data_IF_526781244123
#
_entry.id   IF_526781244123
#
_cell.length_a   1.000
_cell.length_b   1.000
_cell.length_c   1.000
_cell.angle_alpha   90.00
_cell.angle_beta   90.00
_cell.angle_gamma   90.00
#
_symmetry.space_group_name_H-M   'P 1'
#
loop_
_entity.id
_entity.type
_entity.pdbx_description
1 polymer ?
#
# COMPACT_ATOMS: atom_id res chain seq x y z
N UNK A 1 23.70 1.33 26.04
CA UNK A 1 22.85 1.95 25.16
C UNK A 1 22.85 1.47 23.70
N UNK A 2 22.17 0.89 22.73
CA UNK A 2 21.91 0.07 21.98
C UNK A 2 22.21 1.48 20.57
N UNK A 3 23.48 1.25 19.27
CA UNK A 3 23.42 1.91 18.33
C UNK A 3 22.69 0.88 17.28
N UNK A 4 21.66 1.73 16.91
CA UNK A 4 21.48 0.99 15.63
C UNK A 4 21.50 1.38 14.09
N UNK A 5 22.48 0.27 13.50
CA UNK A 5 23.18 1.16 12.07
C UNK A 5 22.14 0.47 11.11
N UNK A 6 21.56 1.54 10.32
CA UNK A 6 20.43 1.15 9.43
C UNK A 6 20.84 1.52 7.79
N UNK A 7 20.91 0.26 7.54
CA UNK A 7 21.03 0.04 6.26
C UNK A 7 19.93 0.83 4.97
N UNK A 8 19.67 1.54 3.73
CA UNK A 8 18.89 2.36 2.93
C UNK A 8 17.79 1.03 2.77
N UNK A 9 17.95 0.25 2.83
CA UNK A 9 16.85 -0.99 2.57
C UNK A 9 16.10 -1.45 3.48
N UNK A 10 16.34 -1.09 4.80
CA UNK A 10 15.66 -1.59 6.19
C UNK A 10 14.66 -0.48 6.25
N UNK A 11 15.27 0.69 6.28
CA UNK A 11 14.34 1.92 6.23
C UNK A 11 13.06 2.12 5.23
N UNK A 12 13.56 1.87 3.77
CA UNK A 12 12.65 2.08 2.31
C UNK A 12 11.84 0.42 2.68
N UNK A 13 11.98 -0.15 3.40
CA UNK A 13 11.12 -1.89 3.48
C UNK A 13 10.21 -1.52 4.18
N UNK A 14 10.37 -0.84 6.19
CA UNK A 14 9.51 -0.76 6.83
C UNK A 14 8.62 0.41 6.40
N UNK A 15 8.61 1.20 4.70
CA UNK A 15 8.35 2.62 4.43
C UNK A 15 7.13 2.21 3.62
N UNK A 16 6.95 0.67 3.39
CA UNK A 16 6.22 0.33 2.15
C UNK A 16 4.66 -0.10 2.62
N UNK A 17 4.65 -0.99 3.72
CA UNK A 17 3.26 -1.57 3.84
C UNK A 17 3.13 -1.01 5.23
N UNK A 18 1.58 -1.29 5.38
CA UNK A 18 1.31 -0.83 6.81
C UNK A 18 1.20 -2.25 7.77
N UNK A 19 1.80 -3.53 7.32
CA UNK A 19 2.11 -4.67 8.57
C UNK A 19 3.65 -4.16 8.77
N UNK A 20 4.11 -3.01 8.59
CA UNK A 20 5.72 -3.00 9.18
C UNK A 20 5.50 -1.68 9.74
N UNK A 21 4.20 -1.07 10.44
CA UNK A 21 3.89 -0.19 11.31
C UNK A 21 4.57 -0.17 12.63
N UNK A 22 4.00 -1.50 13.40
CA UNK A 22 4.20 -2.27 14.26
C UNK A 22 5.94 -1.94 14.49
N UNK A 23 6.84 -2.34 13.45
CA UNK A 23 8.48 -1.65 13.42
C UNK A 23 9.02 -0.34 13.65
N UNK A 24 7.83 0.48 12.47
CA UNK A 24 8.74 1.50 12.93
C UNK A 24 8.18 2.23 14.44
N UNK A 25 6.35 2.00 14.87
CA UNK A 25 6.37 2.44 16.51
C UNK A 25 7.46 1.97 17.34
N UNK A 26 7.75 0.28 17.14
CA UNK A 26 8.55 -0.13 18.41
C UNK A 26 9.94 0.73 17.87
N UNK A 27 10.68 1.04 17.16
CA UNK A 27 11.68 1.70 16.73
C UNK A 27 11.92 3.79 17.35
N UNK A 28 10.38 4.27 17.09
CA UNK A 28 10.18 5.43 17.84
C UNK A 28 10.09 5.21 19.30
N UNK A 29 9.49 4.02 19.81
CA UNK A 29 9.39 3.95 21.17
C UNK A 29 10.73 3.54 22.07
N UNK A 30 11.52 3.04 21.28
CA UNK A 30 13.24 2.72 21.74
C UNK A 30 13.43 3.74 21.63
N UNK A 31 13.75 4.39 20.66
CA UNK A 31 14.33 6.05 20.73
C UNK A 31 13.61 6.93 22.29
N UNK A 32 12.88 7.00 22.36
CA UNK A 32 12.16 8.01 22.66
C UNK A 32 12.39 7.32 24.54
N UNK A 33 12.45 6.22 24.69
CA UNK A 33 12.52 5.82 25.98
C UNK A 33 14.20 5.68 26.59
N UNK A 34 15.33 6.15 25.65
CA UNK A 34 16.78 6.39 24.97
C UNK A 34 17.23 4.90 25.34
N UNK A 35 16.67 3.78 25.22
CA UNK A 35 17.15 2.44 25.08
C UNK A 35 18.43 2.41 23.68
N UNK A 36 17.67 2.89 22.73
CA UNK A 36 18.04 2.98 21.14
C UNK A 36 18.72 4.21 20.87
N UNK A 37 19.76 4.37 19.75
CA UNK A 37 20.16 5.51 19.09
C UNK A 37 19.95 5.01 17.83
N UNK A 38 19.29 5.78 16.97
CA UNK A 38 19.63 5.66 15.53
C UNK A 38 20.85 6.16 15.13
N UNK A 39 21.39 5.45 14.19
CA UNK A 39 22.80 5.94 13.53
C UNK A 39 22.22 5.72 11.85
N UNK A 40 22.94 6.42 11.42
CA UNK A 40 22.66 6.67 9.84
C UNK A 40 23.98 7.20 8.66
N UNK A 41 24.18 7.08 7.89
CA UNK A 41 25.17 7.78 6.87
C UNK A 41 24.68 8.62 6.02
N UNK A 42 25.44 9.63 5.93
CA UNK A 42 25.02 10.49 4.74
C UNK A 42 24.28 9.69 3.48
N UNK A 43 25.06 8.59 2.97
CA UNK A 43 24.49 8.18 1.88
C UNK A 43 23.44 7.12 1.82
N UNK A 44 23.10 6.41 3.35
CA UNK A 44 22.12 6.22 3.42
C UNK A 44 20.66 6.75 3.25
N UNK A 45 20.92 8.24 4.47
CA UNK A 45 19.68 9.20 3.89
C UNK A 45 19.15 9.89 2.50
N UNK A 46 20.75 10.21 1.84
CA UNK A 46 20.61 10.35 0.66
C UNK A 46 19.96 9.51 -0.06
N UNK A 47 20.20 8.21 -0.40
CA UNK A 47 19.46 7.79 -1.06
C UNK A 47 18.55 6.85 -0.93
N UNK A 48 17.86 6.73 0.59
CA UNK A 48 16.40 6.83 0.61
C UNK A 48 15.31 8.24 0.24
N UNK A 49 16.21 9.36 0.72
CA UNK A 49 15.85 10.63 -0.14
C UNK A 49 15.16 9.99 -1.40
N UNK A 50 16.65 9.88 -2.25
CA UNK A 50 15.62 9.65 -3.85
C UNK A 50 15.08 8.84 -4.59
N UNK A 51 14.41 7.59 -3.07
CA UNK A 51 14.38 6.42 -3.57
C UNK A 51 12.61 6.33 -2.44
N UNK A 52 12.18 6.98 -2.06
CA UNK A 52 10.88 7.19 -0.95
C UNK A 52 9.84 7.47 -1.66
N UNK A 53 9.67 8.02 -2.77
CA UNK A 53 8.73 8.47 -3.91
C UNK A 53 8.48 7.12 -4.58
N UNK A 54 9.53 6.17 -5.66
CA UNK A 54 9.27 5.22 -5.94
C UNK A 54 8.81 4.36 -5.57
N UNK A 55 9.35 3.96 -4.02
CA UNK A 55 8.53 3.26 -2.93
C UNK A 55 7.16 3.18 -2.40
N UNK A 56 6.66 4.57 -2.25
CA UNK A 56 5.38 5.09 -2.07
C UNK A 56 4.73 4.49 -3.52
N UNK A 57 4.59 4.69 -4.69
CA UNK A 57 4.67 4.03 -5.93
C UNK A 57 3.82 3.05 -6.30
N UNK A 58 5.20 2.31 -5.36
CA UNK A 58 5.73 0.70 -6.12
C UNK A 58 4.06 -0.14 -6.21
N UNK A 59 3.13 -0.08 -5.22
CA UNK A 59 2.28 -0.79 -4.69
C UNK A 59 1.32 -0.33 -5.82
N UNK A 60 0.97 1.18 -6.16
CA UNK A 60 0.18 1.81 -7.58
C UNK A 60 0.93 1.24 -8.84
N UNK A 61 1.69 1.29 -8.93
CA UNK A 61 2.67 0.83 -10.10
C UNK A 61 2.06 -0.70 -10.60
N UNK A 62 2.92 -1.38 -9.69
CA UNK A 62 2.30 -2.92 -9.84
C UNK A 62 1.03 -3.00 -9.72
N UNK A 63 -0.01 -2.91 -9.55
CA UNK A 63 -1.52 -2.58 -9.40
C UNK A 63 -1.72 -2.23 -10.67
N UNK A 64 -0.91 -1.17 -11.39
CA UNK A 64 -1.43 -0.77 -13.01
C UNK A 64 -1.18 -1.58 -13.81
N UNK A 65 -0.02 -1.91 -13.56
CA UNK A 65 0.68 -3.02 -14.38
C UNK A 65 -0.60 -4.76 -14.77
N UNK A 66 -0.70 -4.92 -13.15
CA UNK A 66 -1.22 -5.75 -13.58
C UNK A 66 -3.05 -5.82 -13.97
N UNK A 67 -3.23 -4.63 -13.86
CA UNK A 67 -4.88 -3.52 -14.60
C UNK A 67 -4.58 -3.84 -15.83
N UNK A 68 -3.22 -3.24 -16.54
CA UNK A 68 -2.97 -2.96 -18.07
C UNK A 68 -3.20 -4.53 -18.70
N UNK A 69 -2.64 -5.42 -18.19
CA UNK A 69 -2.49 -6.91 -18.28
C UNK A 69 -4.03 -7.62 -18.44
N UNK A 70 -5.15 -7.12 -17.37
CA UNK A 70 -6.15 -7.47 -17.37
C UNK A 70 -7.52 -7.01 -18.17
N UNK A 71 -6.50 -5.56 -18.55
CA UNK A 71 -7.60 -5.04 -19.74
C UNK A 71 -6.63 -5.57 -21.13
N UNK A 72 -5.99 -6.06 -21.59
CA UNK A 72 -5.48 -6.45 -22.70
C UNK A 72 -6.18 -8.13 -22.51
N UNK A 73 -6.33 -8.74 -21.65
CA UNK A 73 -6.98 -9.40 -22.14
C UNK A 73 -8.46 -9.74 -22.15
N UNK A 74 -9.34 -8.88 -21.56
CA UNK A 74 -10.32 -8.15 -21.98
C UNK A 74 -10.67 -7.99 -23.13
N UNK A 75 -9.89 -6.78 -23.51
CA UNK A 75 -9.66 -6.53 -25.07
C UNK A 75 -9.94 -7.68 -25.79
N UNK A 76 -8.99 -9.13 -25.57
CA UNK A 76 -9.20 -10.06 -26.76
C UNK A 76 -10.06 -10.87 -26.74
N UNK A 77 -10.71 -10.92 -25.43
CA UNK A 77 -11.58 -12.15 -25.66
C UNK A 77 -13.29 -11.94 -24.49
N UNK A 78 -13.22 -10.48 -24.55
CA UNK A 78 -14.33 -9.68 -24.57
C UNK A 78 -15.87 -9.88 -24.99
N UNK A 79 -15.67 -9.42 -26.70
CA UNK A 79 -16.71 -9.92 -27.39
C UNK A 79 -17.73 -8.05 -26.68
N UNK A 80 -18.86 -8.59 -26.89
CA UNK A 80 -20.07 -7.51 -26.28
C UNK A 80 -19.49 -6.57 -25.20
N UNK A 81 -19.36 -7.24 -24.13
CA UNK A 81 -19.37 -6.78 -22.99
C UNK A 81 -17.99 -5.98 -22.74
N UNK A 82 -17.08 -5.63 -23.81
CA UNK A 82 -15.42 -5.27 -23.42
C UNK A 82 -15.74 -4.09 -23.18
N UNK A 83 -16.43 -2.77 -23.70
CA UNK A 83 -16.58 -1.41 -23.45
C UNK A 83 -16.73 -1.47 -21.88
N UNK A 84 -17.68 -1.84 -21.29
CA UNK A 84 -18.59 -2.02 -20.42
C UNK A 84 -17.05 -2.58 -19.19
N UNK A 85 -16.66 -3.68 -19.26
CA UNK A 85 -15.44 -3.99 -18.32
C UNK A 85 -14.31 -3.39 -18.47
N UNK A 86 -14.02 -2.65 -19.43
CA UNK A 86 -12.84 -1.36 -19.95
C UNK A 86 -13.22 0.06 -18.52
N UNK A 87 -14.62 -0.40 -18.55
CA UNK A 87 -14.31 1.36 -17.95
C UNK A 87 -14.71 1.34 -16.44
N UNK A 88 -15.08 0.10 -16.11
CA UNK A 88 -15.24 -0.47 -14.37
C UNK A 88 -13.47 -0.60 -14.46
N UNK A 89 -12.76 -0.91 -14.96
CA UNK A 89 -11.40 -1.51 -15.00
C UNK A 89 -10.44 -0.10 -14.72
N UNK A 90 -11.25 0.93 -15.64
CA UNK A 90 -10.73 2.54 -15.25
C UNK A 90 -11.01 3.12 -14.56
N UNK A 91 -12.05 2.97 -13.83
CA UNK A 91 -12.99 3.39 -12.42
C UNK A 91 -12.01 3.26 -11.45
N UNK A 92 -11.41 1.60 -11.15
CA UNK A 92 -10.94 1.07 -10.13
C UNK A 92 -9.53 1.85 -10.34
N UNK A 93 -8.66 1.76 -11.64
CA UNK A 93 -7.40 2.21 -11.83
C UNK A 93 -7.51 3.78 -11.27
N UNK A 94 -8.77 4.91 -11.39
CA UNK A 94 -8.11 6.05 -10.91
C UNK A 94 -8.39 5.81 -9.74
N UNK A 95 -9.01 4.93 -8.50
CA UNK A 95 -9.09 5.31 -6.92
C UNK A 95 -7.20 4.83 -6.50
N UNK A 96 -6.97 3.84 -7.56
CA UNK A 96 -5.32 3.62 -7.22
C UNK A 96 -4.70 4.81 -5.94
N UNK A 97 -4.45 5.83 -6.69
CA UNK A 97 -3.84 6.87 -5.89
C UNK A 97 -4.47 7.04 -4.32
N UNK A 98 -5.88 6.83 -3.92
CA UNK A 98 -6.27 6.97 -2.86
C UNK A 98 -5.73 5.76 -2.04
N UNK A 99 -5.13 4.71 -2.14
CA UNK A 99 -4.59 3.77 -1.45
C UNK A 99 -3.08 4.03 -1.28
N UNK A 100 -2.14 4.67 -1.31
CA UNK A 100 -1.28 5.15 -1.36
C UNK A 100 -1.01 5.92 -0.06
N UNK A 101 -2.06 7.01 0.08
CA UNK A 101 -1.60 7.63 1.49
C UNK A 101 -1.21 7.31 2.42
N UNK A 102 -1.61 6.50 3.03
CA UNK A 102 -1.48 5.50 4.03
C UNK A 102 0.50 4.88 4.04
N UNK A 103 0.85 4.44 2.90
CA UNK A 103 2.13 5.14 2.74
C UNK A 103 3.00 5.77 3.00
N UNK A 104 2.09 7.06 2.48
CA UNK A 104 3.16 8.82 2.74
C UNK A 104 3.03 8.72 4.13
N UNK A 105 2.58 8.26 5.24
CA UNK A 105 1.74 8.69 6.17
C UNK A 105 3.06 7.90 6.58
N UNK A 106 3.65 6.40 6.70
CA UNK A 106 4.39 5.84 7.05
C UNK A 106 6.00 6.81 6.94
N UNK A 107 6.06 7.01 5.47
CA UNK A 107 7.27 7.83 5.40
C UNK A 107 7.57 8.34 6.24
N UNK A 108 6.41 9.57 6.18
CA UNK A 108 6.91 10.87 7.04
C UNK A 108 7.41 10.73 8.45
N UNK A 109 7.21 8.61 8.91
CA UNK A 109 7.16 8.48 10.60
C UNK A 109 8.81 8.25 10.18
N UNK A 110 9.14 7.85 8.93
CA UNK A 110 10.50 7.11 9.05
C UNK A 110 11.23 8.24 8.71
N UNK A 111 11.16 9.23 7.80
CA UNK A 111 11.54 10.57 7.58
C UNK A 111 12.09 11.20 8.92
N UNK A 112 11.52 10.89 9.92
CA UNK A 112 11.51 11.52 11.39
C UNK A 112 12.55 10.83 12.50
N UNK A 113 12.24 9.62 11.58
CA UNK A 113 13.08 8.90 12.63
C UNK A 113 14.55 9.07 11.75
N UNK A 114 15.48 8.85 10.53
CA UNK A 114 16.26 9.45 10.10
C UNK A 114 16.38 11.00 10.60
N UNK A 115 15.78 11.91 10.84
CA UNK A 115 16.16 13.30 10.90
C UNK A 115 16.67 13.31 12.22
N UNK A 116 15.68 12.14 13.27
CA UNK A 116 16.43 12.20 14.39
C UNK A 116 18.04 10.96 14.76
N UNK A 117 17.77 10.66 13.70
CA UNK A 117 19.30 9.48 13.71
C UNK A 117 21.02 10.49 14.05
N UNK A 118 21.33 9.86 14.53
CA UNK A 118 22.91 10.28 14.38
C UNK A 118 23.43 10.14 13.06
N UNK A 119 23.53 11.06 12.33
CA UNK A 119 24.27 11.09 11.05
C UNK A 119 25.37 11.36 10.77
N UNK A 120 26.30 10.20 10.40
CA UNK A 120 27.68 10.11 10.17
C UNK A 120 27.99 9.82 8.69
N UNK A 121 29.55 10.84 8.76
CA UNK A 121 29.78 10.80 7.26
C UNK A 121 30.47 9.61 6.96
N UNK A 122 30.98 9.68 5.71
CA UNK A 122 31.65 8.27 5.37
C UNK A 122 33.28 9.11 5.04
N UNK A 123 33.75 8.19 6.16
CA UNK A 123 35.04 8.93 6.28
C UNK A 123 36.31 8.34 5.28
N UNK A 124 37.30 9.06 4.89
CA UNK A 124 38.38 8.42 3.74
C UNK A 124 38.73 7.14 3.66
N UNK A 125 38.60 6.91 5.53
CA UNK A 125 39.34 5.34 5.53
C UNK A 125 38.31 4.17 5.00
N UNK A 126 37.34 4.72 5.32
CA UNK A 126 36.32 3.68 5.29
C UNK A 126 35.93 3.12 3.80
N UNK A 127 36.12 4.57 3.01
CA UNK A 127 36.27 4.74 1.45
C UNK A 127 37.61 3.54 0.49
N UNK A 128 38.54 4.29 1.32
CA UNK A 128 40.00 3.16 1.16
C UNK A 128 39.63 2.04 1.46
N UNK A 129 39.01 1.32 2.83
CA UNK A 129 38.60 -0.04 3.08
C UNK A 129 37.66 -0.63 1.87
N UNK A 130 36.70 0.02 1.84
CA UNK A 130 35.57 -0.28 0.75
C UNK A 130 36.23 -0.78 -0.68
N UNK A 131 37.37 0.10 -1.07
CA UNK A 131 37.86 -0.05 -2.39
C UNK A 131 38.71 -1.10 -2.15
N UNK A 132 39.32 -1.69 -0.96
CA UNK A 132 40.68 -2.66 -1.15
C UNK A 132 39.46 -4.00 -0.70
N UNK A 133 38.45 -3.89 -0.56
CA UNK A 133 37.38 -5.01 -0.53
C UNK A 133 36.81 -5.80 -1.90
N UNK A 134 36.87 -4.34 -2.52
CA UNK A 134 36.69 -4.78 -3.88
C UNK A 134 37.76 -4.95 -5.12
N UNK A 135 39.08 -4.87 -4.48
CA UNK A 135 39.98 -4.85 -5.15
C UNK A 135 40.18 -6.99 -4.91
N UNK A 136 39.81 -7.07 -3.60
CA UNK A 136 40.08 -8.66 -3.24
C UNK A 136 38.63 -9.53 -3.30
N UNK A 137 37.48 -8.95 -4.10
CA UNK A 137 36.47 -9.37 -4.11
C UNK A 137 35.95 -10.36 -2.88
N UNK A 138 35.96 -9.21 -2.09
CA UNK A 138 35.16 -9.84 -0.77
C UNK A 138 34.19 -9.36 -0.38
N UNK A 139 33.14 -9.57 0.12
CA UNK A 139 32.05 -9.08 0.63
C UNK A 139 31.54 -7.64 0.93
N UNK A 140 30.85 -7.19 -0.04
CA UNK A 140 29.91 -7.46 -0.58
C UNK A 140 29.98 -7.67 -2.21
N UNK A 141 31.08 -7.45 -2.79
CA UNK A 141 31.47 -7.77 -4.06
C UNK A 141 31.95 -9.41 -4.51
N UNK A 142 31.65 -10.16 -3.43
CA UNK A 142 31.50 -11.68 -3.61
C UNK A 142 30.26 -12.25 -5.58
N UNK A 143 29.62 -11.44 -5.32
CA UNK A 143 28.35 -12.20 -6.24
C UNK A 143 27.92 -10.42 -7.37
N UNK A 144 28.03 -9.33 -6.55
CA UNK A 144 27.67 -8.17 -7.37
C UNK A 144 28.94 -7.05 -7.57
N UNK A 145 28.77 -6.77 -9.17
CA UNK A 145 29.67 -5.60 -9.29
C UNK A 145 29.49 -4.45 -8.90
N UNK A 146 28.22 -4.05 -8.76
CA UNK A 146 28.36 -2.42 -7.94
C UNK A 146 27.76 -2.52 -6.47
N UNK A 147 27.96 -2.95 -5.80
CA UNK A 147 28.08 -3.43 -4.17
C UNK A 147 28.82 -2.22 -3.55
N UNK A 148 29.25 -1.13 -4.47
CA UNK A 148 30.35 -0.21 -3.91
C UNK A 148 29.80 0.74 -2.35
N UNK A 149 28.12 1.18 -2.74
CA UNK A 149 27.35 1.66 -1.19
C UNK A 149 27.49 0.82 -0.33
N UNK A 150 26.90 -0.26 -0.50
CA UNK A 150 27.15 -1.75 0.44
C UNK A 150 28.31 -1.59 1.35
N UNK A 151 29.32 -1.75 0.39
CA UNK A 151 30.99 -1.95 1.00
C UNK A 151 31.39 -0.36 1.90
N UNK A 152 31.10 0.42 1.45
CA UNK A 152 31.25 1.59 2.10
C UNK A 152 30.45 2.21 3.44
N UNK A 153 29.14 1.60 2.95
CA UNK A 153 28.29 1.69 4.42
C UNK A 153 29.17 0.06 5.36
N UNK A 154 29.25 -0.54 5.69
CA UNK A 154 29.59 -1.69 6.20
C UNK A 154 31.05 -1.21 6.94
N UNK A 155 31.76 -0.59 5.84
CA UNK A 155 33.24 -0.37 6.61
C UNK A 155 33.02 1.08 7.43
N UNK A 156 32.09 1.77 7.51
CA UNK A 156 32.10 3.09 7.86
C UNK A 156 31.21 2.64 9.63
N UNK A 157 30.19 1.22 8.96
CA UNK A 157 30.10 0.94 10.43
C UNK A 157 31.12 0.35 11.26
N UNK A 158 32.27 -0.21 11.07
CA UNK A 158 33.00 -0.94 11.89
C UNK A 158 34.03 0.17 12.06
N UNK A 159 34.16 1.15 11.24
CA UNK A 159 34.66 2.50 12.04
C UNK A 159 34.27 3.20 13.44
N UNK A 160 32.73 3.24 13.32
CA UNK A 160 31.56 3.69 14.18
C UNK A 160 31.78 3.07 15.29
N UNK A 161 32.28 1.43 15.29
CA UNK A 161 31.86 0.47 16.03
C UNK A 161 33.33 0.32 17.11
N UNK A 162 34.10 0.56 16.52
CA UNK A 162 35.78 0.80 17.32
C UNK A 162 35.46 2.01 18.09
N UNK A 163 34.52 2.73 18.09
CA UNK A 163 34.76 4.32 18.62
C UNK A 163 33.62 4.32 20.10
N UNK A 164 33.04 3.10 20.17
CA UNK A 164 32.11 3.10 21.34
C UNK A 164 32.49 2.41 22.48
N UNK A 165 31.78 2.78 23.41
CA UNK A 165 32.09 2.15 24.86
C UNK A 165 31.61 0.61 25.02
N UNK A 166 32.99 -0.23 25.38
CA UNK A 166 32.24 -1.78 25.89
C UNK A 166 31.06 -2.09 26.38
N UNK A 167 30.54 -0.85 27.10
CA UNK A 167 29.13 -1.31 27.63
C UNK A 167 27.92 -1.00 26.74
N UNK A 168 28.35 -0.39 25.44
CA UNK A 168 27.46 -0.04 24.78
C UNK A 168 27.64 -0.89 23.67
N UNK A 169 26.22 -1.26 22.57
CA UNK A 169 25.98 -2.41 22.28
C UNK A 169 25.99 -1.52 20.25
N UNK A 170 26.94 -2.09 19.31
CA UNK A 170 26.68 -1.40 18.03
C UNK A 170 26.06 -2.53 17.11
N UNK A 171 24.77 -2.35 16.33
CA UNK A 171 23.69 -3.67 15.53
C UNK A 171 24.02 -2.97 14.14
N UNK A 172 24.58 -3.57 13.47
CA UNK A 172 23.71 -3.82 11.99
C UNK A 172 23.26 -4.35 11.41
N UNK A 173 22.10 -3.46 10.74
CA UNK A 173 20.86 -4.16 10.18
C UNK A 173 20.95 -4.04 8.99
N UNK A 174 20.73 -5.26 8.18
CA UNK A 174 20.30 -4.71 6.89
C UNK A 174 19.50 -6.21 6.09
N UNK A 175 18.76 -5.68 5.14
CA UNK A 175 17.58 -6.94 4.83
C UNK A 175 18.27 -7.09 3.36
N UNK A 176 19.49 -7.22 2.83
CA UNK A 176 20.09 -7.55 1.86
C UNK A 176 20.85 -8.78 2.27
N UNK A 177 20.70 -9.71 2.74
CA UNK A 177 21.40 -11.30 2.63
C UNK A 177 22.24 -11.59 1.71
N UNK A 178 22.17 -11.65 0.75
CA UNK A 178 22.91 -11.91 -0.86
C UNK A 178 24.00 -11.77 -0.07
N UNK A 179 24.39 -10.34 0.08
CA UNK A 179 25.70 -9.52 -0.34
C UNK A 179 26.47 -9.51 1.34
N UNK A 180 25.21 -9.40 2.32
CA UNK A 180 26.04 -9.40 3.42
C UNK A 180 25.81 -10.85 4.49
N UNK A 181 24.81 -11.57 4.25
CA UNK A 181 25.10 -13.16 4.89
C UNK A 181 26.39 -14.31 4.72
N UNK A 182 26.03 -15.24 5.33
CA UNK A 182 25.98 -16.68 5.24
C UNK A 182 25.12 -17.28 4.73
N UNK A 183 25.77 -18.63 4.47
CA UNK A 183 24.09 -19.88 3.75
C UNK A 183 23.32 -19.53 5.47
N UNK A 184 23.40 -19.53 6.36
CA UNK A 184 22.58 -19.59 7.55
C UNK A 184 22.28 -17.93 7.28
N UNK A 185 21.41 -17.08 6.83
CA UNK A 185 20.97 -15.97 6.63
C UNK A 185 21.29 -14.91 7.74
N UNK A 186 20.66 -15.62 9.25
CA UNK A 186 20.93 -14.94 10.81
C UNK A 186 22.35 -14.81 10.83
N UNK A 187 23.29 -15.35 10.00
CA UNK A 187 24.65 -14.85 10.49
C UNK A 187 25.52 -13.93 8.86
N UNK A 188 26.60 -13.09 9.44
CA UNK A 188 27.49 -12.32 8.46
C UNK A 188 28.37 -13.13 7.98
N UNK A 189 28.32 -12.86 6.64
CA UNK A 189 29.01 -13.39 5.44
C UNK A 189 30.48 -13.47 6.29
N UNK A 190 31.66 -14.71 6.13
CA UNK A 190 32.47 -14.62 6.67
C UNK A 190 33.79 -13.83 6.49
N UNK A 191 33.72 -12.75 5.03
CA UNK A 191 34.12 -11.30 4.81
C UNK A 191 34.08 -11.04 6.08
N UNK A 192 33.01 -10.61 6.98
CA UNK A 192 32.89 -9.37 8.43
C UNK A 192 33.12 -10.41 9.31
N UNK A 193 33.79 -11.73 9.49
CA UNK A 193 34.53 -12.22 10.76
C UNK A 193 35.12 -10.93 11.71
N UNK A 194 36.00 -10.31 10.65
CA UNK A 194 36.58 -9.20 11.60
C UNK A 194 35.73 -7.82 12.27
N UNK A 195 34.89 -7.59 11.73
CA UNK A 195 33.65 -6.67 12.22
C UNK A 195 33.20 -6.69 13.13
N UNK A 196 32.57 -8.42 12.84
CA UNK A 196 31.73 -8.76 14.21
C UNK A 196 32.48 -9.48 15.06
N UNK A 197 33.68 -9.16 15.32
CA UNK A 197 34.61 -9.97 16.26
C UNK A 197 34.09 -9.81 17.77
N UNK A 198 33.71 -8.67 18.48
CA UNK A 198 33.43 -8.29 19.15
C UNK A 198 31.75 -8.63 19.82
N UNK A 199 31.05 -9.19 21.24
CA UNK A 199 30.12 -9.40 21.66
C UNK A 199 29.44 -8.60 21.80
N UNK A 200 29.30 -7.26 21.60
CA UNK A 200 28.54 -6.28 21.54
C UNK A 200 28.56 -5.60 20.31
N UNK A 201 29.20 -6.32 19.31
CA UNK A 201 28.94 -5.61 17.55
C UNK A 201 28.71 -6.76 16.92
N UNK A 202 26.73 -6.85 16.41
CA UNK A 202 25.79 -7.55 16.36
C UNK A 202 25.68 -7.21 14.73
N UNK A 203 25.36 -8.46 14.18
CA UNK A 203 24.80 -8.47 12.89
C UNK A 203 23.22 -8.78 12.64
N UNK A 204 22.44 -8.57 12.40
CA UNK A 204 21.01 -8.55 11.75
C UNK A 204 20.42 -8.42 10.31
N UNK A 205 20.08 -9.63 10.15
CA UNK A 205 19.42 -9.64 8.79
C UNK A 205 17.81 -9.40 8.41
N UNK A 206 17.64 -8.84 9.54
CA UNK A 206 16.15 -8.05 9.76
C UNK A 206 15.64 -7.26 11.12
N UNK A 207 15.32 -6.17 10.80
CA UNK A 207 14.82 -5.57 12.06
C UNK A 207 14.00 -6.21 13.29
N UNK A 208 13.35 -6.77 12.75
CA UNK A 208 12.44 -8.00 14.04
C UNK A 208 13.33 -8.19 15.06
N UNK A 209 14.41 -8.90 14.68
CA UNK A 209 15.68 -9.76 15.26
C UNK A 209 16.44 -8.97 16.27
N UNK A 210 16.53 -8.10 15.85
CA UNK A 210 17.06 -6.57 16.00
C UNK A 210 16.55 -6.03 16.98
N UNK A 211 15.35 -5.41 17.09
CA UNK A 211 14.13 -4.76 18.01
C UNK A 211 13.95 -6.20 18.96
N UNK A 212 14.05 -7.30 19.39
CA UNK A 212 13.73 -8.20 19.85
C UNK A 212 15.07 -8.81 21.07
N UNK A 213 16.34 -8.26 20.23
CA UNK A 213 17.42 -8.49 20.82
C UNK A 213 17.72 -7.48 21.86
N UNK A 214 16.96 -6.19 21.78
CA UNK A 214 16.77 -5.10 23.09
C UNK A 214 15.64 -5.62 24.08
N UNK A 215 14.68 -5.43 23.28
CA UNK A 215 12.86 -5.83 24.34
C UNK A 215 12.03 -6.90 23.44
N UNK A 216 12.16 -8.22 24.04
CA UNK A 216 11.70 -9.20 23.59
C UNK A 216 9.60 -9.09 23.08
N UNK A 217 9.26 -7.45 24.32
CA UNK A 217 8.12 -7.70 24.86
C UNK A 217 7.15 -6.22 23.46
N UNK A 218 7.89 -5.54 23.06
CA UNK A 218 7.85 -4.32 22.58
C UNK A 218 7.05 -4.76 21.37
N UNK A 219 7.57 -4.98 20.33
CA UNK A 219 6.30 -6.06 19.04
C UNK A 219 4.90 -6.61 19.35
N UNK A 220 5.23 -7.69 20.54
CA UNK A 220 4.00 -8.20 21.17
C UNK A 220 2.77 -7.61 21.38
N UNK A 221 3.23 -6.49 21.83
CA UNK A 221 1.97 -5.37 22.60
C UNK A 221 1.58 -4.38 21.20
N UNK A 222 2.52 -3.78 20.53
CA UNK A 222 2.23 -2.58 18.72
C UNK A 222 1.55 -3.66 18.45
N UNK A 223 2.04 -5.15 17.84
CA UNK A 223 1.04 -5.82 17.07
C UNK A 223 -0.23 -5.88 17.61
N UNK A 224 -0.77 -6.16 18.93
CA UNK A 224 -2.12 -6.49 18.74
C UNK A 224 -2.65 -4.48 19.05
N UNK A 225 -2.49 -4.35 19.25
CA UNK A 225 -2.92 -2.36 18.84
C UNK A 225 -3.20 -2.11 16.82
N UNK A 226 -2.45 -3.09 16.26
CA UNK A 226 -2.27 -2.71 15.12
C UNK A 226 -2.81 -3.62 14.57
N UNK A 227 -3.77 -4.97 14.71
CA UNK A 227 -4.24 -6.24 14.41
C UNK A 227 -5.47 -5.77 14.94
N UNK A 228 -5.60 -5.02 15.49
CA UNK A 228 -7.37 -4.05 15.92
C UNK A 228 -7.88 -2.73 15.35
N UNK A 229 -6.71 -2.73 14.22
CA UNK A 229 -7.50 -1.51 13.48
C UNK A 229 -7.85 -2.45 12.41
N UNK A 230 -9.27 -2.08 12.34
CA UNK A 230 -10.10 -2.82 11.20
C UNK A 230 -9.98 -2.77 10.01
N UNK A 231 -9.61 -4.30 9.40
CA UNK A 231 -9.83 -3.75 7.72
C UNK A 231 -10.38 -3.30 7.26
N UNK A 232 -9.86 -2.54 6.47
CA UNK A 232 -10.90 -2.17 5.44
C UNK A 232 -11.55 -2.92 4.38
N UNK A 233 -13.24 -2.56 4.28
CA UNK A 233 -13.35 -3.57 3.15
C UNK A 233 -12.75 -3.45 1.37
N UNK A 234 -12.48 -5.12 1.54
CA UNK A 234 -11.89 -4.56 0.21
C UNK A 234 -12.52 -4.08 -1.19
N UNK A 235 -11.74 -3.02 -2.10
CA UNK A 235 -12.37 -2.43 -3.27
C UNK A 235 -13.42 -3.24 -3.88
N UNK A 236 -13.38 -4.69 -4.63
CA UNK A 236 -14.01 -5.85 -4.75
C UNK A 236 -15.38 -5.47 -4.17
N UNK A 237 -15.30 -5.87 -3.12
CA UNK A 237 -16.75 -5.78 -1.96
C UNK A 237 -17.51 -4.66 -2.10
N UNK A 238 -16.52 -3.53 -1.77
CA UNK A 238 -17.12 -2.07 -2.00
C UNK A 238 -17.85 -2.29 -3.97
N UNK A 239 -17.56 -2.45 -5.01
CA UNK A 239 -17.81 -2.43 -5.86
C UNK A 239 -18.98 -3.25 -6.17
N UNK A 240 -19.24 -4.52 -5.77
CA UNK A 240 -20.01 -5.67 -5.85
C UNK A 240 -21.29 -5.16 -4.96
N UNK A 241 -21.05 -4.76 -3.97
CA UNK A 241 -22.24 -3.86 -2.95
C UNK A 241 -22.83 -2.78 -3.63
N UNK A 242 -22.03 -1.77 -4.69
CA UNK A 242 -22.05 -0.22 -5.33
C UNK A 242 -23.37 -0.99 -6.27
N UNK A 243 -22.41 -1.90 -7.13
CA UNK A 243 -23.58 -2.32 -8.10
C UNK A 243 -24.83 -2.57 -7.77
N UNK A 244 -25.41 -4.02 -6.81
CA UNK A 244 -26.41 -3.96 -5.98
C UNK A 244 -27.28 -2.72 -6.12
N UNK A 245 -26.83 -1.92 -5.15
CA UNK A 245 -27.64 -0.80 -4.72
C UNK A 245 -27.80 0.18 -5.77
N UNK A 246 -26.92 0.35 -7.06
CA UNK A 246 -27.11 1.38 -8.32
C UNK A 246 -28.35 0.40 -8.66
N UNK A 247 -28.08 -0.88 -9.21
CA UNK A 247 -29.52 -1.75 -9.55
C UNK A 247 -30.54 -1.36 -8.77
N UNK A 248 -30.49 -1.68 -7.45
CA UNK A 248 -31.97 -1.46 -6.59
C UNK A 248 -32.38 0.24 -6.74
N UNK A 249 -31.60 1.13 -6.84
CA UNK A 249 -31.87 2.35 -7.27
C UNK A 249 -32.93 2.66 -8.55
N UNK A 250 -32.41 2.45 -9.34
CA UNK A 250 -32.76 2.25 -10.73
C UNK A 250 -33.89 1.21 -10.93
N UNK A 251 -34.41 0.76 -9.98
CA UNK A 251 -35.09 -0.20 -10.25
C UNK A 251 -36.54 0.32 -9.43
N UNK A 252 -36.14 1.24 -8.21
CA UNK A 252 -37.22 2.14 -7.78
C UNK A 252 -38.00 2.59 -8.41
N UNK A 253 -36.84 3.70 -9.08
CA UNK A 253 -37.35 4.41 -10.22
C UNK A 253 -38.39 4.12 -11.10
N UNK A 254 -37.88 2.93 -12.05
CA UNK A 254 -38.17 2.35 -12.90
C UNK A 254 -40.29 2.00 -12.43
N UNK A 255 -40.14 1.26 -11.07
CA UNK A 255 -41.03 0.94 -10.53
C UNK A 255 -42.52 2.44 -10.79
N UNK A 256 -42.04 3.30 -10.09
CA UNK A 256 -42.37 5.04 -9.73
C UNK A 256 -42.89 4.85 -11.00
N UNK A 257 -41.97 5.09 -12.56
CA UNK A 257 -42.40 5.33 -13.90
C UNK A 257 -43.73 4.65 -14.13
N UNK A 258 -43.54 3.09 -13.89
CA UNK A 258 -44.35 1.99 -14.20
C UNK A 258 -45.99 2.44 -13.75
N UNK A 259 -46.07 2.83 -12.45
CA UNK A 259 -46.81 3.38 -11.66
C UNK A 259 -47.41 4.78 -12.49
N UNK A 260 -46.63 5.57 -12.72
CA UNK A 260 -47.22 7.17 -13.41
C UNK A 260 -47.73 7.19 -14.87
N UNK A 261 -47.37 6.15 -15.55
CA UNK A 261 -47.63 5.03 -17.24
C UNK A 261 -49.31 4.59 -16.62
N UNK A 262 -49.22 4.01 -15.33
CA UNK A 262 -50.37 3.23 -15.43
C UNK A 262 -51.66 4.50 -15.13
N UNK A 263 -50.88 5.72 -14.29
CA UNK A 263 -52.40 6.74 -13.89
C UNK A 263 -52.25 7.16 -14.72
N UNK A 264 -51.87 7.60 -15.74
CA UNK A 264 -51.73 8.30 -17.27
C UNK A 264 -51.06 9.71 -16.82
N UNK A 265 -50.13 9.81 -15.97
CA UNK A 265 -49.32 10.60 -16.17
C UNK A 265 -47.85 10.73 -16.74
N UNK A 266 -47.73 9.37 -17.50
CA UNK A 266 -46.81 9.14 -18.65
C UNK A 266 -47.45 8.80 -19.77
N UNK A 267 -47.08 9.34 -20.76
CA UNK A 267 -47.69 8.53 -21.93
C UNK A 267 -46.60 8.15 -23.06
N UNK A 268 -47.28 6.85 -23.17
CA UNK A 268 -45.80 5.65 -23.86
C UNK A 268 -46.65 6.58 -25.30
N UNK A 269 -45.75 6.46 -26.38
CA UNK A 269 -45.86 7.35 -27.49
C UNK A 269 -44.82 6.48 -28.42
N UNK A 270 -45.60 5.82 -30.23
CA UNK A 270 -44.52 5.35 -30.63
C UNK A 270 -43.51 5.57 -31.22
N UNK A 271 -42.71 4.81 -31.49
CA UNK A 271 -41.04 4.98 -32.27
C UNK A 271 -41.08 6.12 -33.37
N UNK A 272 -40.54 7.01 -33.25
CA UNK A 272 -40.09 8.36 -34.61
C UNK A 272 -41.24 9.59 -33.65
N UNK A 273 -42.14 9.33 -32.97
CA UNK A 273 -42.41 10.58 -32.24
C UNK A 273 -41.48 11.72 -31.77
N UNK A 274 -41.62 12.80 -32.72
CA UNK A 274 -40.91 13.67 -32.25
C UNK A 274 -41.77 14.89 -30.93
N UNK A 275 -41.65 14.14 -29.80
CA UNK A 275 -42.35 14.66 -28.53
C UNK A 275 -41.43 13.48 -27.62
N UNK A 276 -40.63 15.03 -26.74
CA UNK A 276 -40.06 15.01 -25.82
C UNK A 276 -40.44 15.47 -24.49
N UNK A 277 -39.84 14.73 -23.26
CA UNK A 277 -40.67 15.63 -21.88
C UNK A 277 -40.62 14.74 -21.10
N UNK A 278 -40.86 15.06 -19.45
CA UNK A 278 -41.00 14.20 -18.45
C UNK A 278 -42.45 13.33 -18.36
N UNK A 279 -43.27 13.60 -19.19
CA UNK A 279 -44.51 12.80 -19.15
C UNK A 279 -44.71 12.26 -20.60
N UNK A 280 -43.34 11.97 -21.13
CA UNK A 280 -43.44 11.21 -22.62
C UNK A 280 -42.45 10.01 -22.25
N UNK A 281 -42.88 8.77 -22.31
CA UNK A 281 -41.85 7.50 -22.93
C UNK A 281 -42.08 7.10 -24.48
N UNK A 282 -41.01 6.60 -24.87
CA UNK A 282 -41.23 6.19 -26.45
C UNK A 282 -41.07 4.59 -26.02
N UNK A 283 -42.16 3.76 -26.85
CA UNK A 283 -42.10 2.84 -26.71
C UNK A 283 -41.04 1.57 -26.46
N UNK A 284 -39.63 2.07 -27.65
CA UNK A 284 -38.99 1.19 -27.77
C UNK A 284 -37.69 1.27 -26.28
N UNK A 285 -37.88 2.50 -25.82
CA UNK A 285 -37.41 2.66 -24.36
C UNK A 285 -37.94 2.21 -23.39
N UNK A 286 -39.45 1.91 -23.42
CA UNK A 286 -40.15 1.46 -22.29
C UNK A 286 -39.85 -0.55 -22.44
N UNK A 287 -39.58 -0.89 -23.28
CA UNK A 287 -39.82 -2.47 -23.96
C UNK A 287 -37.81 -2.65 -23.45
N UNK A 288 -36.97 -1.54 -23.41
CA UNK A 288 -35.25 -1.42 -22.99
C UNK A 288 -35.78 -1.60 -21.63
N UNK A 289 -36.26 -0.70 -20.83
CA UNK A 289 -36.52 -0.81 -19.34
C UNK A 289 -37.04 -1.61 -18.96
N UNK A 290 -38.11 -2.38 -19.65
CA UNK A 290 -38.74 -3.55 -18.94
C UNK A 290 -38.45 -4.65 -18.91
N UNK A 291 -37.24 -4.92 -19.76
CA UNK A 291 -35.79 -5.93 -20.02
C UNK A 291 -34.70 -6.00 -18.86
N UNK A 292 -34.58 -4.09 -18.71
CA UNK A 292 -34.14 -4.40 -17.70
C UNK A 292 -34.47 -4.97 -16.02
N UNK A 293 -35.61 -4.05 -16.04
CA UNK A 293 -35.98 -4.67 -14.63
C UNK A 293 -36.23 -6.07 -14.28
N UNK A 294 -36.65 -6.54 -15.63
CA UNK A 294 -36.36 -8.26 -15.36
C UNK A 294 -35.47 -8.92 -15.04
N UNK A 295 -33.91 -7.99 -15.55
CA UNK A 295 -32.40 -8.95 -14.90
C UNK A 295 -32.55 -8.51 -13.83
N UNK A 296 -32.70 -7.11 -13.01
CA UNK A 296 -32.51 -7.20 -11.92
C UNK A 296 -33.48 -8.00 -10.51
N UNK A 297 -34.61 -7.90 -11.54
CA UNK A 297 -35.61 -9.16 -10.48
C UNK A 297 -35.02 -10.53 -10.34
N UNK A 298 -34.40 -11.04 -11.69
CA UNK A 298 -33.56 -12.68 -11.41
C UNK A 298 -32.31 -12.23 -10.66
N UNK A 299 -31.67 -11.15 -10.59
CA UNK A 299 -30.33 -11.12 -9.99
C UNK A 299 -30.22 -11.00 -8.10
N UNK A 300 -31.27 -10.12 -8.04
CA UNK A 300 -31.91 -9.76 -6.84
C UNK A 300 -32.94 -10.29 -6.11
N UNK A 301 -32.33 -11.26 -4.93
CA UNK A 301 -33.84 -11.51 -3.77
C UNK A 301 -34.76 -10.34 -3.35
N UNK A 302 -33.89 -9.30 -2.89
CA UNK A 302 -34.82 -8.15 -2.44
C UNK A 302 -34.75 -6.72 -3.30
N UNK A 303 -36.17 -6.71 -4.26
CA UNK A 303 -36.30 -5.17 -5.08
C UNK A 303 -37.47 -4.82 -3.98
N UNK A 304 -37.90 -4.72 -3.49
CA UNK A 304 -38.87 -4.31 -2.53
C UNK A 304 -39.77 -4.84 -2.36
N UNK A 305 -41.12 -3.80 -2.04
CA UNK A 305 -41.51 -2.71 -2.02
C UNK A 305 -40.56 -1.96 -0.72
N UNK A 306 -39.93 -0.94 -0.74
CA UNK A 306 -39.04 -0.80 0.48
C UNK A 306 -39.83 0.61 1.44
N UNK A 307 -39.96 0.42 2.75
CA UNK A 307 -40.35 1.20 3.31
C UNK A 307 -39.65 3.07 3.36
N UNK A 308 -39.69 3.94 3.41
CA UNK A 308 -38.90 5.49 3.48
C UNK A 308 -37.97 5.47 4.16
N UNK A 309 -37.80 4.53 5.30
CA UNK A 309 -36.81 4.23 6.22
C UNK A 309 -35.23 3.10 5.51
N UNK A 310 -36.29 2.30 4.73
CA UNK A 310 -35.09 1.23 4.01
C UNK A 310 -34.73 2.21 2.62
N UNK A 311 -35.47 2.45 2.16
CA UNK A 311 -35.03 3.19 0.84
C UNK A 311 -34.39 4.67 1.20
N UNK A 312 -34.32 4.93 2.50
CA UNK A 312 -33.60 6.51 2.60
C UNK A 312 -31.82 5.40 3.18
N UNK A 313 -31.39 4.33 3.52
CA UNK A 313 -30.88 3.46 4.06
C UNK A 313 -29.96 2.75 2.61
N UNK A 314 -30.90 2.87 1.68
CA UNK A 314 -30.24 2.27 0.28
C UNK A 314 -29.71 3.50 -0.56
N UNK A 315 -29.88 4.65 -0.16
CA UNK A 315 -29.77 5.65 -1.27
C UNK A 315 -28.43 6.60 0.21
N UNK A 316 -27.95 6.39 1.43
CA UNK A 316 -27.56 6.72 2.30
C UNK A 316 -26.18 5.67 1.60
N UNK A 317 -26.57 4.25 2.28
CA UNK A 317 -25.23 3.66 1.38
C UNK A 317 -24.45 3.64 0.62
N UNK A 318 -25.51 3.91 -1.15
CA UNK A 318 -24.43 4.52 -2.36
C UNK A 318 -24.28 5.44 -1.93
N UNK A 319 -24.88 6.41 -1.38
CA UNK A 319 -23.70 8.29 -1.71
C UNK A 319 -22.57 7.85 -0.46
N UNK A 320 -22.67 7.04 0.61
CA UNK A 320 -21.37 7.12 1.10
C UNK A 320 -20.32 6.13 0.03
N UNK A 321 -20.79 5.05 -0.48
CA UNK A 321 -19.82 4.81 -1.54
C UNK A 321 -19.43 5.03 -2.55
N UNK A 322 -20.13 6.01 -3.00
CA UNK A 322 -19.43 6.45 -4.25
C UNK A 322 -18.88 7.90 -3.36
N UNK A 323 -19.20 8.39 -2.33
CA UNK A 323 -18.21 9.58 -1.54
C UNK A 323 -16.93 9.38 -1.82
N UNK A 324 -16.63 8.27 -1.01
CA UNK A 324 -15.39 7.39 -0.32
C UNK A 324 -14.45 7.19 -1.98
N UNK A 325 -15.43 6.81 -2.94
CA UNK A 325 -14.95 6.43 -3.85
C UNK A 325 -14.67 7.34 -5.32
N UNK A 326 -14.50 9.36 -4.23
CA UNK A 326 -14.05 10.41 -5.42
C UNK A 326 -15.40 11.28 -5.65
N UNK A 327 -16.85 10.50 -5.67
CA UNK A 327 -18.12 11.65 -6.36
C UNK A 327 -18.46 12.08 -4.98
N UNK A 328 -19.31 13.38 -5.98
CA UNK A 328 -20.32 14.22 -4.84
C UNK A 328 -21.39 13.07 -3.99
N UNK A 329 -21.29 13.64 -2.71
CA UNK A 329 -22.42 13.10 -1.46
C UNK A 329 -23.68 13.27 -2.18
N UNK A 330 -24.21 13.29 -3.11
CA UNK A 330 -25.68 13.62 -3.81
C UNK A 330 -25.47 13.03 -5.00
N UNK A 331 -24.30 12.27 -5.43
CA UNK A 331 -24.33 11.44 -6.87
C UNK A 331 -25.54 10.24 -6.84
N UNK A 332 -26.40 10.49 -7.02
CA UNK A 332 -27.52 9.65 -7.00
C UNK A 332 -27.67 8.93 -8.22
N UNK A 333 -26.91 9.33 -9.49
CA UNK A 333 -27.58 8.99 -10.59
C UNK A 333 -27.44 7.52 -10.89
N UNK A 334 -28.13 6.59 -11.38
CA UNK A 334 -28.47 5.46 -12.23
C UNK A 334 -29.22 4.63 -13.42
#
# INVERSE_FOLDING_TARGET
MFYLFLDTCVLLDISTKKQDLPLVSALEELVAAGMAKLVVTDLVAEEYERNKEDVANKTARRLSQEFKQVKDVVREFAGENQEQTIEVLNDIHARLPLLTDANYTTIHRVEKLIESAERIGISERSKIAAVQRGLDKKAPFHISKNSVADAVIIEQFHEFSLGIESSDSSYFITHNHNDFSAKDHRKPHADFDRIFSEENVCYFNNLISAINAINEDILAGLKFEYDYTEETRGLREILDVMDELVDKVWYNRHQNRMWKIEHGEIEVVPEGTERYGNDVIHEHILDGAIRAAQKVEDIYEDTGPWSDFEWGMINGKLSALRWVLGDEWDMLDT
#
